data_IF_959413160233
#
_entry.id   IF_959413160233
#
_cell.length_a   1.000
_cell.length_b   1.000
_cell.length_c   1.000
_cell.angle_alpha   90.00
_cell.angle_beta   90.00
_cell.angle_gamma   90.00
#
_symmetry.space_group_name_H-M   'P 1'
#
loop_
_entity.id
_entity.type
_entity.pdbx_description
1 polymer ?
#
# COMPACT_ATOMS: atom_id res chain seq x y z
N UNK A 1 -45.57 -23.98 34.65
CA UNK A 1 -44.60 -23.04 35.62
C UNK A 1 -43.24 -23.00 34.72
N UNK A 2 -43.54 -22.16 33.38
CA UNK A 2 -42.81 -22.84 32.32
C UNK A 2 -42.24 -21.43 31.55
N UNK A 3 -42.58 -20.48 32.05
CA UNK A 3 -42.31 -18.52 31.39
C UNK A 3 -40.60 -18.48 32.10
N UNK A 4 -40.25 -19.08 32.66
CA UNK A 4 -38.73 -19.10 33.10
C UNK A 4 -37.81 -19.74 32.86
N UNK A 5 -37.52 -20.93 32.19
CA UNK A 5 -36.91 -21.12 31.23
C UNK A 5 -36.57 -20.69 29.49
N UNK A 6 -38.08 -20.47 29.27
CA UNK A 6 -38.15 -19.80 28.63
C UNK A 6 -37.38 -18.36 27.82
N UNK A 7 -37.36 -17.74 29.39
CA UNK A 7 -36.41 -16.53 28.89
C UNK A 7 -35.04 -16.60 29.04
N UNK A 8 -34.53 -17.72 29.98
CA UNK A 8 -33.34 -17.81 30.14
C UNK A 8 -33.09 -18.18 28.64
N UNK A 9 -33.40 -19.23 28.09
CA UNK A 9 -32.71 -19.60 26.77
C UNK A 9 -33.16 -18.54 25.51
N UNK A 10 -33.77 -17.55 25.98
CA UNK A 10 -33.55 -16.69 24.68
C UNK A 10 -32.68 -15.62 24.96
N UNK A 11 -32.21 -15.62 26.40
CA UNK A 11 -31.34 -14.24 26.72
C UNK A 11 -29.98 -15.34 26.85
N UNK A 12 -29.54 -16.39 27.02
CA UNK A 12 -28.46 -17.35 26.60
C UNK A 12 -28.28 -17.37 24.34
N UNK A 13 -29.15 -17.16 23.85
CA UNK A 13 -29.74 -17.08 22.20
C UNK A 13 -29.17 -15.55 21.94
N UNK A 14 -29.56 -14.89 22.58
CA UNK A 14 -29.08 -13.30 22.74
C UNK A 14 -27.65 -13.20 22.85
N UNK A 15 -27.27 -13.20 23.84
CA UNK A 15 -26.00 -13.34 24.17
C UNK A 15 -25.03 -13.90 23.19
N UNK A 16 -25.13 -15.08 23.07
CA UNK A 16 -24.25 -16.06 21.59
C UNK A 16 -24.45 -14.97 20.49
N UNK A 17 -25.62 -14.62 20.05
CA UNK A 17 -25.94 -13.84 18.85
C UNK A 17 -24.77 -12.16 18.99
N UNK A 18 -25.02 -11.83 19.94
CA UNK A 18 -24.38 -10.21 20.47
C UNK A 18 -22.87 -10.73 20.07
N UNK A 19 -22.01 -11.93 20.60
CA UNK A 19 -20.81 -11.88 20.48
C UNK A 19 -20.64 -12.11 18.82
N UNK A 20 -21.41 -13.29 18.18
CA UNK A 20 -21.18 -13.11 17.04
C UNK A 20 -21.17 -11.90 16.15
N UNK A 21 -21.66 -10.86 16.13
CA UNK A 21 -21.74 -9.14 15.52
C UNK A 21 -20.25 -8.86 15.75
N UNK A 22 -20.01 -8.90 16.63
CA UNK A 22 -18.72 -8.10 16.83
C UNK A 22 -17.12 -8.85 16.07
N UNK A 23 -17.84 -9.59 15.50
CA UNK A 23 -16.37 -10.28 14.70
C UNK A 23 -16.74 -9.88 13.25
N UNK A 24 -17.61 -9.18 13.13
CA UNK A 24 -18.01 -8.70 11.81
C UNK A 24 -17.33 -7.23 10.92
N UNK A 25 -16.41 -6.92 12.24
CA UNK A 25 -15.66 -5.57 11.34
C UNK A 25 -14.17 -6.32 10.77
N UNK A 26 -14.18 -6.11 9.43
CA UNK A 26 -12.87 -6.56 9.11
C UNK A 26 -12.09 -5.63 9.37
N UNK A 27 -10.83 -6.62 10.06
CA UNK A 27 -9.64 -5.69 10.50
C UNK A 27 -8.46 -5.12 9.03
N UNK A 28 -9.08 -5.45 8.01
CA UNK A 28 -8.48 -4.44 6.93
C UNK A 28 -9.19 -3.56 6.42
N UNK A 29 -9.00 -2.78 5.42
CA UNK A 29 -9.60 -2.08 4.55
C UNK A 29 -10.32 -2.66 3.46
N UNK A 30 -11.48 -2.08 3.29
CA UNK A 30 -12.15 -2.46 1.62
C UNK A 30 -11.21 -2.77 0.47
N UNK A 31 -10.83 -4.05 -0.22
CA UNK A 31 -10.62 -3.80 -1.76
C UNK A 31 -11.13 -2.80 -2.37
N UNK A 32 -12.39 -2.51 -2.43
CA UNK A 32 -13.08 -1.92 -3.42
C UNK A 32 -12.33 -0.05 -3.39
N UNK A 33 -11.85 -0.16 -2.42
CA UNK A 33 -11.37 1.39 -2.24
C UNK A 33 -9.40 1.19 -2.17
N UNK A 34 -9.25 -0.10 -3.36
CA UNK A 34 -7.73 -0.06 -3.57
C UNK A 34 -7.15 0.72 -4.47
N UNK A 35 -6.17 0.96 -4.57
CA UNK A 35 -5.37 2.24 -5.85
C UNK A 35 -5.38 1.57 -6.64
N UNK A 36 -5.60 2.46 -7.70
CA UNK A 36 -6.07 2.07 -9.37
C UNK A 36 -4.26 1.59 -10.01
N UNK A 37 -4.57 0.72 -10.86
CA UNK A 37 -2.74 1.15 -11.43
C UNK A 37 -2.43 1.82 -11.73
N UNK A 38 -2.93 3.15 -12.37
CA UNK A 38 -2.34 4.07 -12.87
C UNK A 38 -1.30 4.66 -11.57
N UNK A 39 -1.96 4.53 -10.62
CA UNK A 39 -1.97 5.56 -8.93
C UNK A 39 -0.81 5.03 -8.29
N UNK A 40 -0.78 3.02 -8.75
CA UNK A 40 0.79 2.62 -8.52
C UNK A 40 2.11 2.72 -9.22
N UNK A 41 1.30 2.90 -10.60
CA UNK A 41 2.44 3.86 -11.76
C UNK A 41 3.16 5.10 -11.30
N UNK A 42 2.39 5.77 -10.42
CA UNK A 42 2.68 7.21 -10.18
C UNK A 42 3.70 7.07 -8.90
N UNK A 43 3.02 6.19 -8.26
CA UNK A 43 4.18 5.51 -6.59
C UNK A 43 5.49 5.28 -6.92
N UNK A 44 5.76 4.26 -7.96
CA UNK A 44 7.08 3.65 -8.86
C UNK A 44 7.48 4.86 -9.15
N UNK A 45 7.14 5.36 -10.13
CA UNK A 45 7.83 6.21 -10.63
C UNK A 45 8.27 7.55 -9.72
N UNK A 46 7.50 8.02 -8.44
CA UNK A 46 8.08 8.51 -7.54
C UNK A 46 9.10 8.50 -7.03
N UNK A 47 9.02 6.49 -6.37
CA UNK A 47 10.44 6.28 -5.89
C UNK A 47 11.90 6.02 -6.23
N UNK A 48 11.30 5.82 -7.32
CA UNK A 48 12.42 5.66 -8.54
C UNK A 48 13.11 7.40 -8.62
N UNK A 49 12.40 8.62 -9.07
CA UNK A 49 12.77 10.01 -8.88
C UNK A 49 13.45 10.19 -7.72
N UNK A 50 12.75 9.46 -6.38
CA UNK A 50 13.59 9.86 -4.84
C UNK A 50 14.95 9.18 -5.44
N UNK A 51 14.73 7.46 -5.72
CA UNK A 51 16.64 6.78 -5.67
C UNK A 51 17.11 7.56 -7.02
N UNK A 52 16.80 8.27 -7.93
CA UNK A 52 17.99 9.24 -9.03
C UNK A 52 18.31 10.35 -8.04
N UNK A 53 17.71 11.15 -7.81
CA UNK A 53 17.90 12.37 -6.99
C UNK A 53 18.82 12.35 -5.98
N UNK A 54 18.85 11.30 -5.26
CA UNK A 54 20.16 10.46 -4.39
C UNK A 54 21.21 10.26 -4.82
N UNK A 55 21.21 9.72 -6.16
CA UNK A 55 22.27 9.08 -6.59
C UNK A 55 22.86 10.40 -7.67
N UNK A 56 22.56 10.44 -8.05
CA UNK A 56 22.92 12.24 -8.73
C UNK A 56 23.54 13.24 -8.03
N UNK A 57 22.69 13.55 -6.73
CA UNK A 57 23.52 14.14 -5.73
C UNK A 57 24.94 13.44 -5.13
N UNK A 58 25.06 12.36 -5.09
CA UNK A 58 26.17 11.38 -4.85
C UNK A 58 27.41 11.99 -5.83
N UNK A 59 26.60 11.80 -7.30
CA UNK A 59 27.68 11.64 -8.42
C UNK A 59 28.16 12.76 -8.90
N UNK A 60 27.06 14.18 -8.10
CA UNK A 60 27.86 15.06 -9.19
C UNK A 60 27.12 15.51 -10.16
N UNK A 61 25.64 14.95 -10.32
CA UNK A 61 25.44 14.48 -11.61
C UNK A 61 23.91 15.14 -12.33
N UNK A 62 23.71 15.08 -13.24
CA UNK A 62 22.19 15.39 -13.94
C UNK A 62 21.56 14.23 -13.66
N UNK A 63 20.09 14.34 -13.44
CA UNK A 63 19.31 12.73 -12.95
C UNK A 63 18.76 12.12 -14.65
N UNK A 64 18.79 11.22 -14.94
CA UNK A 64 18.69 11.00 -16.67
C UNK A 64 16.97 11.01 -16.67
N UNK A 65 16.33 11.04 -17.27
CA UNK A 65 15.05 11.01 -17.98
C UNK A 65 14.72 9.23 -18.00
N UNK A 66 13.40 8.93 -17.35
CA UNK A 66 13.28 7.37 -17.17
C UNK A 66 11.86 7.04 -17.57
N UNK A 67 11.54 6.29 -17.86
CA UNK A 67 10.45 5.83 -18.73
C UNK A 67 9.91 4.46 -17.88
N UNK A 68 8.91 4.04 -17.24
CA UNK A 68 8.10 2.73 -16.56
C UNK A 68 7.21 2.32 -17.35
N UNK A 69 7.56 0.92 -17.80
CA UNK A 69 6.24 0.31 -18.60
C UNK A 69 6.40 -1.59 -17.62
N UNK A 70 5.35 -1.79 -18.70
CA UNK A 70 4.80 -3.16 -18.05
C UNK A 70 4.76 -3.06 -17.12
N UNK A 71 3.54 -2.53 -15.87
CA UNK A 71 4.05 -2.70 -14.64
C UNK A 71 2.79 -3.55 -14.37
N UNK A 72 3.35 -4.78 -13.93
CA UNK A 72 2.25 -6.06 -13.49
C UNK A 72 1.77 -6.45 -11.80
N UNK A 73 0.60 -6.23 -11.18
CA UNK A 73 1.05 -6.05 -10.02
C UNK A 73 0.67 -7.28 -9.72
N UNK A 74 1.30 -8.31 -8.40
CA UNK A 74 1.22 -9.77 -8.21
C UNK A 74 0.45 -9.62 -6.94
N UNK A 75 0.42 -8.82 -6.04
CA UNK A 75 0.14 -8.64 -4.78
C UNK A 75 -0.51 -7.76 -4.47
N UNK A 76 -1.48 -8.04 -3.96
CA UNK A 76 -2.34 -6.97 -3.35
C UNK A 76 -2.82 -7.03 -1.96
N UNK A 77 -1.95 -6.04 -1.05
CA UNK A 77 -2.29 -6.26 0.65
C UNK A 77 -2.98 -5.36 1.35
N UNK A 78 -4.02 -5.39 1.93
CA UNK A 78 -4.87 -4.38 2.59
C UNK A 78 -4.51 -4.56 4.00
N UNK A 79 -3.85 -2.90 4.52
CA UNK A 79 -3.83 -2.83 6.35
C UNK A 79 -4.13 -1.89 6.81
N UNK A 80 -4.35 -1.75 7.90
CA UNK A 80 -4.13 -0.15 8.62
C UNK A 80 -2.73 0.23 8.80
N UNK A 81 -2.33 1.23 9.08
CA UNK A 81 -1.01 1.85 9.40
C UNK A 81 -1.73 3.12 10.12
N UNK A 82 -1.24 3.65 11.37
CA UNK A 82 -1.92 4.93 11.80
C UNK A 82 -3.45 5.09 11.73
N UNK A 83 -4.06 3.85 11.42
CA UNK A 83 -5.84 3.62 11.38
C UNK A 83 -5.90 4.33 10.35
N UNK A 84 -5.44 4.45 9.24
CA UNK A 84 -5.57 4.75 7.93
C UNK A 84 -5.31 3.49 6.71
N UNK A 85 -6.52 3.39 6.07
CA UNK A 85 -6.86 2.37 4.86
C UNK A 85 -4.83 2.28 4.23
N UNK A 86 -4.12 1.69 4.18
CA UNK A 86 -3.01 1.49 3.48
C UNK A 86 -3.13 -0.04 2.85
N UNK A 87 -2.59 0.35 1.38
CA UNK A 87 -2.80 -0.65 0.63
C UNK A 87 -1.28 -1.35 0.50
N UNK A 88 -0.40 -2.58 0.55
CA UNK A 88 1.28 -2.88 0.38
C UNK A 88 0.77 -3.53 -1.14
N UNK A 89 1.50 -2.93 -2.32
CA UNK A 89 1.52 -3.32 -3.62
C UNK A 89 2.16 -4.05 -4.35
N UNK A 90 3.04 -5.64 -3.89
CA UNK A 90 3.97 -5.94 -4.96
C UNK A 90 4.06 -6.25 -6.21
N UNK A 91 5.06 -6.44 -6.80
CA UNK A 91 5.02 -6.42 -8.46
C UNK A 91 6.25 -6.54 -9.10
N UNK A 92 6.32 -6.69 -10.59
CA UNK A 92 7.07 -5.83 -11.58
C UNK A 92 6.94 -5.00 -12.52
N UNK A 93 8.36 -4.52 -12.97
CA UNK A 93 8.11 -3.26 -13.67
C UNK A 93 9.27 -3.56 -14.89
N UNK A 94 9.10 -2.65 -16.12
CA UNK A 94 10.43 -1.82 -17.04
C UNK A 94 10.36 -1.09 -16.42
N UNK A 95 12.26 -0.75 -16.43
CA UNK A 95 12.49 0.72 -16.39
C UNK A 95 13.34 1.02 -17.60
N UNK A 96 13.54 2.14 -18.35
CA UNK A 96 14.31 2.45 -19.19
C UNK A 96 14.78 3.92 -19.05
N UNK A 97 16.39 3.65 -18.82
CA UNK A 97 16.66 5.03 -18.62
C UNK A 97 16.84 5.66 -19.68
N UNK A 98 17.19 7.20 -20.06
CA UNK A 98 17.50 7.66 -21.66
C UNK A 98 18.77 7.99 -20.86
N UNK A 99 19.67 7.62 -21.40
CA UNK A 99 21.08 8.16 -21.13
C UNK A 99 21.88 8.76 -22.27
N UNK A 100 22.84 9.64 -22.39
CA UNK A 100 23.27 10.15 -23.70
C UNK A 100 23.95 9.65 -24.41
N UNK A 101 24.31 8.52 -23.96
CA UNK A 101 25.53 7.48 -25.13
C UNK A 101 24.44 6.17 -25.58
N UNK A 102 23.50 5.28 -25.24
CA UNK A 102 22.83 5.00 -25.10
C UNK A 102 21.46 4.91 -24.26
N UNK A 103 19.83 4.17 -23.96
CA UNK A 103 19.10 3.79 -23.37
C UNK A 103 19.63 2.58 -22.65
N UNK A 104 19.40 2.41 -21.32
CA UNK A 104 19.72 0.95 -20.39
C UNK A 104 18.24 0.70 -19.93
N UNK A 105 17.69 -0.47 -20.40
CA UNK A 105 16.94 -1.07 -20.23
C UNK A 105 16.83 -2.24 -18.80
N UNK A 106 16.38 -2.34 -17.94
CA UNK A 106 16.14 -3.07 -16.72
C UNK A 106 14.41 -3.75 -17.04
N UNK A 107 14.88 -5.50 -17.16
CA UNK A 107 13.58 -6.10 -17.10
C UNK A 107 13.22 -6.40 -15.90
N UNK A 108 11.62 -6.64 -15.74
CA UNK A 108 11.49 -7.43 -14.57
C UNK A 108 11.84 -6.90 -13.08
N UNK A 109 12.23 -5.47 -12.63
CA UNK A 109 12.44 -4.92 -11.93
C UNK A 109 11.34 -5.13 -10.62
N UNK A 110 11.66 -5.89 -9.86
CA UNK A 110 10.51 -5.88 -7.97
C UNK A 110 10.35 -4.52 -7.56
N UNK A 111 9.12 -4.48 -6.93
CA UNK A 111 8.58 -3.19 -6.57
C UNK A 111 7.73 -3.53 -5.34
N UNK A 112 7.74 -3.14 -4.00
CA UNK A 112 7.41 -3.03 -2.82
C UNK A 112 6.86 -1.57 -2.70
N UNK A 113 5.39 -1.51 -2.60
CA UNK A 113 5.12 0.05 -2.46
C UNK A 113 3.64 0.09 -1.52
N UNK A 114 4.38 1.03 -0.94
CA UNK A 114 2.83 1.25 0.27
C UNK A 114 2.17 2.24 0.04
N UNK A 115 0.53 2.32 -0.12
CA UNK A 115 0.01 3.06 -0.90
C UNK A 115 -1.09 3.81 0.28
N UNK A 116 -1.07 4.71 1.01
CA UNK A 116 -2.10 5.32 2.28
C UNK A 116 -3.33 6.28 1.47
N UNK A 117 -4.50 5.87 1.72
CA UNK A 117 -5.39 6.92 1.71
C UNK A 117 -5.48 7.63 2.57
N UNK A 118 -5.99 9.09 2.47
CA UNK A 118 -6.17 9.91 3.33
C UNK A 118 -7.73 9.95 3.52
N UNK A 119 -7.64 10.65 5.04
CA UNK A 119 -9.38 10.71 5.61
C UNK A 119 -9.88 11.12 4.68
N UNK A 120 -9.78 12.01 3.74
CA UNK A 120 -11.25 12.51 2.89
C UNK A 120 -10.94 11.82 1.77
N UNK A 121 -10.53 10.21 1.67
CA UNK A 121 -10.75 9.76 0.93
C UNK A 121 -9.96 9.87 -0.72
N UNK A 122 -9.72 11.56 -1.23
CA UNK A 122 -9.43 12.22 -2.13
C UNK A 122 -7.64 12.21 -2.65
N UNK A 123 -6.81 12.37 -1.60
CA UNK A 123 -5.74 11.96 -1.86
C UNK A 123 -4.89 10.63 -1.51
N UNK A 124 -3.90 10.63 -2.02
CA UNK A 124 -3.08 9.50 -1.61
C UNK A 124 -1.48 9.52 -1.36
N UNK A 125 -0.84 8.59 -0.27
CA UNK A 125 0.44 9.12 0.06
C UNK A 125 1.40 7.74 -0.21
N UNK A 126 2.62 8.33 -0.75
CA UNK A 126 3.17 6.78 -1.17
C UNK A 126 4.21 7.04 0.51
N UNK A 127 3.99 5.28 1.16
CA UNK A 127 4.66 5.49 2.64
C UNK A 127 6.17 4.52 2.03
N UNK A 128 7.44 4.99 2.35
CA UNK A 128 8.69 4.58 2.39
C UNK A 128 8.95 4.08 3.61
N UNK A 129 9.23 2.65 4.08
CA UNK A 129 10.06 2.33 5.30
C UNK A 129 11.61 3.14 5.37
N UNK A 130 11.68 3.87 6.62
CA UNK A 130 13.08 4.39 6.71
C UNK A 130 13.99 3.41 7.32
N UNK A 131 13.36 2.04 7.97
CA UNK A 131 14.09 0.94 8.32
C UNK A 131 13.73 -0.21 7.49
N UNK A 132 14.69 -0.99 7.01
CA UNK A 132 14.52 -2.47 5.82
C UNK A 132 14.48 -3.67 7.34
N UNK A 133 13.49 -3.81 8.11
CA UNK A 133 13.41 -4.64 8.88
C UNK A 133 12.19 -5.51 8.64
N UNK A 134 12.30 -7.37 9.09
CA UNK A 134 11.08 -8.10 8.69
C UNK A 134 9.89 -7.60 8.78
N UNK A 135 9.81 -7.26 10.00
CA UNK A 135 8.45 -6.51 10.50
C UNK A 135 8.08 -5.59 10.05
N UNK A 136 7.10 -4.87 10.31
CA UNK A 136 5.98 -3.82 9.99
C UNK A 136 7.27 -2.85 10.11
N UNK A 137 7.44 -1.48 9.32
CA UNK A 137 8.29 -0.50 10.36
C UNK A 137 7.99 0.07 10.69
N UNK A 138 8.51 1.02 11.85
CA UNK A 138 7.73 1.79 13.21
C UNK A 138 8.31 3.19 12.18
N UNK A 139 8.93 3.92 11.26
CA UNK A 139 9.10 5.30 10.65
C UNK A 139 8.37 5.15 9.26
N UNK A 140 8.36 5.62 9.00
CA UNK A 140 7.59 5.56 7.64
C UNK A 140 8.12 7.40 6.74
N UNK A 141 8.70 7.70 5.85
CA UNK A 141 8.80 8.61 4.91
C UNK A 141 7.58 8.68 3.90
N UNK A 142 7.05 9.82 4.46
CA UNK A 142 5.09 10.07 3.05
C UNK A 142 5.75 10.95 1.90
N UNK A 143 5.10 10.60 0.71
CA UNK A 143 5.14 11.38 -0.28
C UNK A 143 4.02 11.52 -1.09
N UNK A 144 3.44 12.88 -1.06
CA UNK A 144 1.99 13.16 -1.98
C UNK A 144 2.28 12.29 -3.10
N UNK A 145 1.15 11.84 -3.85
CA UNK A 145 0.77 11.21 -5.17
C UNK A 145 0.40 12.01 -5.72
N UNK A 146 -0.85 12.36 -5.28
CA UNK A 146 -2.20 13.26 -5.27
C UNK A 146 -2.56 14.21 -4.66
#
# INVERSE_FOLDING_TARGET
MDRVPRLIVNLILIAIFTIALTACSPNTPSLGLAPSKPLVEKAIALQVRQTQQQLTQQLQSFPPKFDITQVRLKQLQPLFLGGLPTYRVRGYYNLTFKLQNQPVTQTKNNFDVFIQRQKEGKTWRLLIPEDISNTLPTRWRTYRIY
#
